data_IF_977755983525
#
_entry.id   IF_977755983525
#
_cell.length_a   1.000
_cell.length_b   1.000
_cell.length_c   1.000
_cell.angle_alpha   90.00
_cell.angle_beta   90.00
_cell.angle_gamma   90.00
#
_symmetry.space_group_name_H-M   'P 1'
#
loop_
_entity.id
_entity.type
_entity.pdbx_description
1 polymer ?
#
# COMPACT_ATOMS: atom_id res chain seq x y z
N UNK A 1 -1.52 -15.85 -6.42
CA UNK A 1 -1.39 -14.94 -4.80
C UNK A 1 -0.01 -14.80 -4.31
N UNK A 2 0.06 -13.39 -4.70
CA UNK A 2 0.91 -12.82 -4.04
C UNK A 2 0.75 -11.96 -2.94
N UNK A 3 2.12 -12.10 -2.39
CA UNK A 3 2.45 -11.69 -0.36
C UNK A 3 2.05 -10.35 -0.20
N UNK A 4 0.82 -10.36 0.14
CA UNK A 4 0.63 -9.11 1.30
C UNK A 4 1.27 -9.42 2.73
N UNK A 5 2.19 -8.46 3.03
CA UNK A 5 2.93 -8.42 4.18
C UNK A 5 1.59 -7.67 4.77
N UNK A 6 1.47 -8.39 5.79
CA UNK A 6 0.26 -8.30 6.44
C UNK A 6 1.33 -7.76 7.96
N UNK A 7 1.08 -7.12 8.62
CA UNK A 7 1.75 -6.51 10.13
C UNK A 7 1.71 -7.07 10.98
N UNK A 8 2.63 -7.73 11.63
CA UNK A 8 2.84 -8.37 12.77
C UNK A 8 2.55 -7.22 14.07
N UNK A 9 1.96 -7.13 14.82
CA UNK A 9 1.27 -5.68 15.86
C UNK A 9 2.78 -6.07 17.03
N UNK A 10 3.35 -5.49 17.08
CA UNK A 10 3.99 -5.74 18.67
C UNK A 10 3.45 -5.59 19.67
N UNK A 11 3.85 -6.62 20.78
CA UNK A 11 3.28 -6.59 22.07
C UNK A 11 3.72 -5.13 22.90
N UNK A 12 3.09 -4.70 23.83
CA UNK A 12 3.58 -3.79 24.65
C UNK A 12 4.75 -4.41 25.73
N UNK A 13 5.23 -4.23 26.25
CA UNK A 13 6.29 -4.11 27.19
C UNK A 13 6.98 -3.07 27.56
N UNK A 14 6.99 -2.88 29.17
CA UNK A 14 7.65 -1.54 29.39
C UNK A 14 8.74 -2.43 30.02
N UNK A 15 10.21 -2.16 30.40
CA UNK A 15 11.48 -1.59 31.02
C UNK A 15 12.06 -1.45 30.73
N UNK A 16 13.27 -0.69 31.74
CA UNK A 16 14.84 -0.05 31.28
C UNK A 16 15.26 -1.02 31.51
N UNK A 17 16.99 -1.36 30.96
CA UNK A 17 17.97 -1.37 31.31
C UNK A 17 18.92 -1.16 30.36
N UNK A 18 19.73 -0.11 31.43
CA UNK A 18 20.81 0.64 31.33
C UNK A 18 21.57 -0.15 30.73
N UNK A 19 22.85 -0.32 29.66
CA UNK A 19 23.92 -0.69 29.56
C UNK A 19 24.61 -0.32 28.08
N UNK A 20 25.97 0.38 28.20
CA UNK A 20 26.92 0.75 27.52
C UNK A 20 26.74 1.55 26.01
N UNK A 21 27.11 2.48 25.86
CA UNK A 21 27.14 3.71 24.67
C UNK A 21 28.62 3.05 24.06
N UNK A 22 28.70 2.85 23.12
CA UNK A 22 29.28 2.91 21.65
C UNK A 22 28.48 3.28 20.23
N UNK A 23 27.88 4.31 19.96
CA UNK A 23 27.09 4.57 18.78
C UNK A 23 28.68 5.57 17.87
N UNK A 24 29.11 4.38 17.18
CA UNK A 24 30.11 4.94 15.79
C UNK A 24 29.51 5.72 14.51
N UNK A 25 27.96 6.57 15.24
CA UNK A 25 27.68 7.27 14.33
C UNK A 25 26.84 8.83 14.63
N UNK A 26 27.99 9.59 15.76
CA UNK A 26 27.90 10.68 16.30
C UNK A 26 28.35 11.83 14.74
N UNK A 27 27.75 12.23 13.22
CA UNK A 27 27.65 13.55 13.36
C UNK A 27 29.08 14.49 13.82
N UNK A 28 29.72 14.21 13.22
CA UNK A 28 30.62 15.85 13.17
C UNK A 28 31.62 15.63 11.54
N UNK A 29 31.79 16.24 11.33
CA UNK A 29 33.07 16.07 10.29
C UNK A 29 32.32 16.36 9.14
N UNK A 30 31.55 17.64 8.10
CA UNK A 30 31.98 18.34 6.77
C UNK A 30 32.28 19.80 7.04
N UNK A 31 32.99 19.98 7.94
CA UNK A 31 34.15 20.72 7.17
C UNK A 31 34.88 20.52 6.85
N UNK A 32 34.82 20.95 5.35
CA UNK A 32 35.96 20.62 4.60
C UNK A 32 37.29 21.15 4.83
N UNK A 33 38.57 20.64 5.14
CA UNK A 33 39.70 21.17 5.56
C UNK A 33 39.79 22.06 4.00
N UNK A 34 39.87 23.44 4.45
CA UNK A 34 40.49 24.32 3.41
C UNK A 34 41.95 24.35 3.75
N UNK A 35 42.53 23.52 3.10
CA UNK A 35 43.83 22.99 2.26
C UNK A 35 44.62 24.28 1.68
N UNK A 36 44.25 25.53 2.54
CA UNK A 36 45.41 26.43 1.91
C UNK A 36 46.47 26.07 1.35
N UNK A 37 47.01 25.84 0.48
CA UNK A 37 48.25 25.51 -0.08
C UNK A 37 49.52 26.08 1.24
N UNK A 38 50.50 25.06 0.72
CA UNK A 38 52.26 25.01 1.42
C UNK A 38 52.15 25.22 2.94
N UNK A 39 52.01 23.76 3.36
CA UNK A 39 52.85 23.06 3.76
C UNK A 39 54.14 22.00 3.29
N UNK A 40 54.98 22.14 2.63
CA UNK A 40 56.17 21.27 2.62
C UNK A 40 56.06 20.28 3.56
N UNK A 41 55.08 19.34 3.08
CA UNK A 41 55.40 17.83 3.94
C UNK A 41 56.47 17.27 3.38
N UNK A 42 57.45 17.16 4.24
CA UNK A 42 59.01 16.14 4.91
C UNK A 42 58.68 15.02 4.03
N UNK A 43 59.37 14.93 3.07
CA UNK A 43 59.28 13.29 2.11
C UNK A 43 58.76 11.88 2.96
N UNK A 44 59.31 11.81 4.19
CA UNK A 44 59.17 10.63 4.93
C UNK A 44 57.88 10.28 5.59
N UNK A 45 57.21 11.57 5.40
CA UNK A 45 55.67 11.79 5.99
C UNK A 45 54.65 11.54 5.34
N UNK A 46 55.02 11.56 3.69
CA UNK A 46 54.53 11.36 2.36
C UNK A 46 54.68 9.84 2.32
N UNK A 47 55.78 9.34 2.49
CA UNK A 47 56.08 7.97 2.31
C UNK A 47 54.92 7.14 3.12
N UNK A 48 55.25 7.41 4.57
CA UNK A 48 54.19 6.68 5.53
C UNK A 48 52.62 7.31 4.95
N UNK A 49 52.18 8.10 4.62
CA UNK A 49 51.00 8.30 4.50
C UNK A 49 50.50 7.23 2.79
N UNK A 50 51.34 7.43 1.71
CA UNK A 50 51.08 6.42 0.92
C UNK A 50 50.90 4.78 1.17
N UNK A 51 51.92 4.84 2.21
CA UNK A 51 51.68 2.97 2.51
C UNK A 51 50.91 3.03 3.39
N UNK A 52 50.24 3.84 4.13
CA UNK A 52 48.98 3.44 5.13
C UNK A 52 47.22 3.37 3.84
N UNK A 53 47.61 4.20 2.97
CA UNK A 53 46.43 4.73 2.35
C UNK A 53 46.93 3.24 1.24
N UNK A 54 47.60 2.90 0.82
CA UNK A 54 48.05 1.64 -0.07
C UNK A 54 47.27 0.07 0.93
N UNK A 55 47.77 0.52 2.31
CA UNK A 55 47.01 -1.22 2.65
C UNK A 55 45.80 -0.75 3.27
N UNK A 56 45.32 0.48 3.41
CA UNK A 56 43.41 0.33 3.22
C UNK A 56 42.78 0.04 1.92
N UNK A 57 43.55 0.43 0.88
CA UNK A 57 43.16 0.00 -0.22
C UNK A 57 43.18 -1.64 -0.88
N UNK A 58 44.18 -1.77 -0.44
CA UNK A 58 44.32 -3.51 -0.78
C UNK A 58 43.17 -4.47 0.64
N UNK A 59 43.24 -3.83 2.00
CA UNK A 59 41.89 -4.43 2.58
C UNK A 59 40.78 -4.18 1.98
N UNK A 60 40.35 -3.04 1.23
CA UNK A 60 39.02 -2.97 0.52
C UNK A 60 38.77 -3.56 -0.55
N UNK A 61 39.63 -4.14 -0.76
CA UNK A 61 39.99 -4.89 -2.44
C UNK A 61 39.52 -6.50 -2.10
N UNK A 62 40.26 -6.65 -0.79
CA UNK A 62 40.21 -8.03 -0.54
C UNK A 62 38.28 -8.19 -0.06
N UNK A 63 38.33 -7.36 0.88
CA UNK A 63 36.90 -7.29 1.42
C UNK A 63 35.96 -7.34 0.35
N UNK A 64 35.95 -6.96 -1.16
CA UNK A 64 35.21 -6.49 -2.25
C UNK A 64 34.89 -7.94 -3.30
N UNK A 65 36.67 -8.55 -3.12
CA UNK A 65 36.90 -9.72 -3.62
C UNK A 65 35.52 -10.99 -2.55
N UNK A 66 35.64 -10.74 -1.41
CA UNK A 66 35.24 -12.11 -0.40
C UNK A 66 33.32 -11.40 -0.66
N UNK A 67 33.62 -10.21 -0.57
CA UNK A 67 31.55 -9.92 -0.86
C UNK A 67 31.80 -10.51 -2.45
N UNK A 68 32.15 -10.71 -3.53
CA UNK A 68 31.64 -11.30 -4.90
C UNK A 68 31.69 -12.51 -4.97
N UNK A 69 32.56 -13.20 -3.99
CA UNK A 69 32.49 -14.72 -3.98
C UNK A 69 31.21 -14.78 -2.82
N UNK A 70 30.87 -14.42 -2.15
CA UNK A 70 29.79 -14.63 -1.83
C UNK A 70 28.50 -14.58 -2.30
N UNK A 71 28.41 -13.30 -2.82
CA UNK A 71 27.41 -13.16 -4.15
C UNK A 71 27.23 -14.55 -5.47
N UNK A 72 28.24 -15.28 -5.87
CA UNK A 72 28.19 -16.23 -6.34
C UNK A 72 27.87 -17.41 -5.86
N UNK A 73 28.09 -17.73 -4.72
CA UNK A 73 27.17 -18.86 -4.06
C UNK A 73 25.93 -18.93 -3.40
N UNK A 74 25.74 -17.66 -3.50
CA UNK A 74 24.04 -16.98 -3.07
C UNK A 74 23.37 -17.45 -4.52
N UNK A 75 23.96 -16.94 -5.32
CA UNK A 75 23.32 -17.26 -6.82
C UNK A 75 23.08 -18.38 -7.17
N UNK A 76 24.74 -19.50 -6.95
CA UNK A 76 24.41 -20.92 -6.97
C UNK A 76 23.27 -21.53 -6.50
N UNK A 77 23.04 -20.86 -5.13
CA UNK A 77 22.15 -21.55 -4.16
C UNK A 77 20.84 -21.79 -4.51
N UNK A 78 20.52 -20.47 -5.02
CA UNK A 78 19.11 -19.50 -5.49
C UNK A 78 18.71 -20.26 -6.80
N UNK A 79 19.90 -20.45 -7.46
CA UNK A 79 19.65 -21.60 -8.72
C UNK A 79 18.96 -23.40 -8.26
N UNK A 80 19.35 -23.82 -7.22
CA UNK A 80 19.38 -24.95 -6.58
C UNK A 80 18.21 -24.97 -6.35
N UNK A 81 17.81 -23.55 -5.36
CA UNK A 81 16.38 -23.85 -4.77
C UNK A 81 15.49 -23.15 -5.72
N UNK A 82 15.61 -22.89 -7.03
CA UNK A 82 14.72 -22.78 -8.00
C UNK A 82 14.15 -24.28 -8.69
N UNK A 83 15.67 -25.09 -8.90
CA UNK A 83 15.28 -26.34 -9.52
C UNK A 83 14.09 -27.04 -8.62
N UNK A 84 14.64 -26.95 -7.34
CA UNK A 84 13.91 -28.07 -6.50
C UNK A 84 12.06 -27.83 -5.93
N UNK A 85 11.99 -25.99 -6.15
CA UNK A 85 10.59 -25.79 -6.45
C UNK A 85 10.27 -26.03 -7.30
N UNK A 86 10.75 -26.63 -8.44
CA UNK A 86 9.96 -26.69 -9.98
C UNK A 86 9.56 -28.26 -9.81
N UNK A 87 10.59 -29.41 -9.43
CA UNK A 87 10.52 -30.48 -8.96
C UNK A 87 9.25 -30.81 -7.64
N UNK A 88 9.04 -30.09 -6.89
CA UNK A 88 8.05 -30.50 -5.62
C UNK A 88 7.18 -29.87 -6.34
N UNK A 89 6.49 -28.63 -7.26
CA UNK A 89 5.49 -28.49 -7.92
C UNK A 89 5.03 -29.38 -9.42
N UNK A 90 6.27 -29.96 -9.78
CA UNK A 90 5.45 -31.46 -10.86
C UNK A 90 4.87 -32.31 -9.92
N UNK A 91 5.85 -32.92 -8.64
CA UNK A 91 5.49 -34.03 -7.59
C UNK A 91 4.20 -33.58 -7.16
N UNK A 92 3.21 -32.35 -7.20
CA UNK A 92 2.13 -32.15 -6.56
C UNK A 92 1.11 -32.26 -7.54
N UNK A 93 1.47 -31.65 -8.92
CA UNK A 93 0.30 -31.77 -9.47
C UNK A 93 0.28 -33.29 -10.27
N UNK A 94 1.13 -33.90 -10.34
CA UNK A 94 1.20 -35.80 -10.05
C UNK A 94 0.17 -36.40 -9.29
N UNK A 95 0.26 -36.04 -7.87
CA UNK A 95 -0.72 -36.30 -6.69
C UNK A 95 -1.70 -35.98 -6.76
N UNK A 96 -2.08 -34.25 -7.56
CA UNK A 96 -3.33 -33.86 -7.67
C UNK A 96 -4.11 -34.56 -9.03
N UNK A 97 -3.48 -35.09 -9.80
CA UNK A 97 -4.04 -36.42 -11.09
C UNK A 97 -4.62 -37.61 -10.59
N UNK A 98 -3.79 -38.10 -9.84
CA UNK A 98 -4.03 -39.43 -9.32
C UNK A 98 -5.05 -39.31 -7.97
N UNK A 99 -5.45 -38.53 -7.61
CA UNK A 99 -6.56 -37.84 -6.48
C UNK A 99 -7.47 -37.76 -7.16
N UNK A 100 -7.87 -37.02 -8.20
CA UNK A 100 -9.25 -37.07 -9.46
C UNK A 100 -9.41 -38.01 -10.25
N UNK A 101 -8.82 -38.51 -10.02
CA UNK A 101 -8.88 -40.11 -11.46
C UNK A 101 -9.86 -41.47 -10.39
N UNK A 102 -9.89 -41.71 -8.96
CA UNK A 102 -10.60 -42.13 -8.46
C UNK A 102 -12.13 -41.98 -7.94
N UNK A 103 -12.72 -40.99 -8.18
CA UNK A 103 -14.14 -40.37 -7.80
C UNK A 103 -15.22 -40.48 -9.12
N UNK A 104 -14.89 -41.33 -10.05
CA UNK A 104 -16.04 -41.81 -11.45
C UNK A 104 -16.10 -42.79 -11.32
N UNK A 105 -16.81 -43.51 -10.65
CA UNK A 105 -17.38 -44.64 -10.45
C UNK A 105 -19.30 -44.33 -10.37
N UNK A 106 -19.90 -43.29 -11.96
CA UNK A 106 -20.55 -42.85 -12.34
C UNK A 106 -21.66 -43.43 -13.24
N UNK A 107 -22.48 -44.72 -12.86
CA UNK A 107 -22.94 -45.41 -13.18
C UNK A 107 -23.93 -44.83 -14.99
N UNK A 108 -23.93 -45.72 -16.16
CA UNK A 108 -24.54 -45.37 -17.48
C UNK A 108 -25.66 -45.09 -17.25
N UNK A 109 -26.64 -43.99 -17.26
CA UNK A 109 -27.92 -43.09 -17.48
C UNK A 109 -28.02 -43.17 -19.06
N UNK A 110 -28.35 -43.85 -19.25
CA UNK A 110 -28.94 -43.55 -21.35
C UNK A 110 -30.16 -42.50 -21.50
N UNK A 111 -30.50 -41.52 -21.76
CA UNK A 111 -31.39 -40.55 -22.18
C UNK A 111 -31.62 -39.71 -23.30
N UNK A 112 -31.43 -39.49 -24.25
CA UNK A 112 -33.08 -39.27 -25.33
C UNK A 112 -32.61 -37.85 -25.34
N UNK A 113 -32.14 -37.16 -26.46
CA UNK A 113 -32.01 -35.77 -26.73
C UNK A 113 -32.94 -35.67 -28.17
N UNK A 114 -34.27 -35.10 -27.66
CA UNK A 114 -35.66 -34.73 -28.52
C UNK A 114 -35.01 -33.79 -29.63
N UNK A 115 -34.81 -33.43 -31.07
CA UNK A 115 -35.48 -32.50 -31.99
C UNK A 115 -36.43 -31.77 -31.68
N UNK A 116 -36.00 -30.67 -31.83
CA UNK A 116 -37.43 -29.33 -32.39
C UNK A 116 -36.77 -28.22 -32.60
N UNK A 117 -36.59 -27.97 -34.00
CA UNK A 117 -37.12 -27.39 -35.12
C UNK A 117 -37.70 -25.75 -34.73
N UNK A 118 -37.56 -25.28 -35.85
CA UNK A 118 -37.92 -23.84 -36.03
C UNK A 118 -39.47 -22.72 -36.15
N UNK A 119 -39.12 -21.85 -36.43
CA UNK A 119 -40.08 -20.88 -36.88
C UNK A 119 -41.29 -20.42 -35.82
N UNK A 120 -40.86 -18.95 -35.54
CA UNK A 120 -40.93 -17.49 -36.79
C UNK A 120 -41.30 -16.43 -35.88
N UNK A 121 -40.78 -15.26 -36.53
CA UNK A 121 -41.51 -14.21 -37.13
C UNK A 121 -42.40 -13.01 -35.86
N UNK A 122 -42.12 -12.04 -35.59
CA UNK A 122 -42.57 -10.83 -36.31
C UNK A 122 -44.24 -10.61 -34.78
N UNK A 123 -44.55 -9.16 -34.07
CA UNK A 123 -44.39 -7.85 -34.45
C UNK A 123 -45.01 -7.25 -33.81
N UNK A 124 -44.01 -5.77 -33.30
CA UNK A 124 -44.93 -4.56 -32.48
C UNK A 124 -46.96 -4.50 -32.71
N UNK A 125 -47.26 -3.84 -32.21
CA UNK A 125 -47.71 -2.42 -32.17
C UNK A 125 -48.06 -1.81 -30.86
N UNK A 126 -47.33 -1.05 -30.67
CA UNK A 126 -48.40 0.22 -30.52
C UNK A 126 -49.10 1.20 -29.69
N UNK A 127 -49.10 2.39 -28.97
CA UNK A 127 -49.54 3.00 -27.72
C UNK A 127 -50.86 2.84 -28.23
N UNK A 128 -51.94 3.10 -26.66
CA UNK A 128 -53.22 4.03 -26.45
C UNK A 128 -53.40 4.77 -25.11
N UNK A 129 -53.66 5.33 -24.67
CA UNK A 129 -53.64 6.49 -24.03
C UNK A 129 -55.71 6.69 -23.14
N UNK A 130 -55.83 5.98 -22.60
CA UNK A 130 -57.18 6.87 -21.57
C UNK A 130 -57.16 6.75 -20.61
N UNK A 131 -57.13 7.52 -19.03
CA UNK A 131 -58.35 8.38 -18.58
C UNK A 131 -59.25 7.79 -18.16
N UNK A 132 -59.30 8.35 -16.69
CA UNK A 132 -60.66 8.67 -16.18
C UNK A 132 -61.41 7.34 -15.09
N UNK A 133 -61.09 7.33 -13.77
CA UNK A 133 -61.92 6.66 -12.91
C UNK A 133 -63.47 6.08 -12.89
N UNK A 134 -64.18 5.48 -11.88
CA UNK A 134 -64.08 5.91 -10.74
C UNK A 134 -63.99 5.10 -9.03
N UNK A 135 -63.98 6.08 -8.22
CA UNK A 135 -64.53 5.36 -6.82
C UNK A 135 -64.91 3.72 -6.25
N UNK A 136 -64.07 3.29 -5.47
CA UNK A 136 -64.72 2.39 -3.85
C UNK A 136 -64.44 2.87 -2.87
N UNK A 137 -65.20 3.41 -2.00
CA UNK A 137 -64.92 3.24 -0.43
C UNK A 137 -64.94 1.96 -0.26
N UNK A 138 -64.27 1.85 0.68
CA UNK A 138 -63.67 0.30 2.08
C UNK A 138 -62.89 1.06 3.11
N UNK A 139 -63.89 1.02 4.72
CA UNK A 139 -63.90 0.97 5.44
C UNK A 139 -62.60 0.96 6.36
N UNK A 140 -62.07 1.64 6.56
CA UNK A 140 -61.45 1.98 7.83
C UNK A 140 -61.52 0.86 9.12
N UNK A 141 -60.26 -0.06 9.52
CA UNK A 141 -60.40 -0.39 10.61
C UNK A 141 -59.36 0.53 11.56
N UNK A 142 -59.46 0.21 13.24
CA UNK A 142 -58.43 0.98 13.94
C UNK A 142 -57.59 0.74 14.00
N UNK A 143 -56.19 0.79 13.68
CA UNK A 143 -54.73 0.05 13.44
C UNK A 143 -54.26 0.52 14.99
N UNK A 144 -54.04 -0.28 15.68
CA UNK A 144 -53.42 0.43 17.04
C UNK A 144 -51.91 1.16 17.07
N UNK A 145 -51.93 2.20 16.51
CA UNK A 145 -50.36 2.57 16.58
C UNK A 145 -49.65 2.42 17.90
N UNK A 146 -48.74 1.42 17.25
CA UNK A 146 -47.17 1.16 17.97
C UNK A 146 -46.90 2.61 17.86
N UNK A 147 -46.27 3.66 19.13
CA UNK A 147 -45.53 4.21 19.00
C UNK A 147 -44.18 3.79 18.79
N UNK A 148 -43.92 3.90 17.47
CA UNK A 148 -42.66 3.31 16.84
C UNK A 148 -41.63 4.39 17.58
N UNK A 149 -41.05 4.81 18.36
CA UNK A 149 -40.07 5.89 18.66
C UNK A 149 -39.12 5.94 17.40
N UNK A 150 -39.03 6.99 16.52
CA UNK A 150 -38.33 7.32 15.42
C UNK A 150 -36.84 6.78 15.68
N UNK A 151 -36.32 5.59 15.46
CA UNK A 151 -35.31 5.24 15.55
C UNK A 151 -33.68 6.44 15.03
N UNK A 152 -33.58 7.09 15.44
CA UNK A 152 -32.68 8.14 15.32
C UNK A 152 -30.88 7.35 14.84
N UNK A 153 -30.85 6.54 13.35
CA UNK A 153 -30.07 6.45 12.91
C UNK A 153 -28.81 7.02 13.34
N UNK A 154 -27.74 7.54 13.88
CA UNK A 154 -26.62 7.85 13.57
C UNK A 154 -26.26 8.52 12.63
N UNK A 155 -25.91 8.62 11.52
CA UNK A 155 -25.62 8.84 10.37
C UNK A 155 -24.03 8.09 10.04
N UNK A 156 -24.43 6.62 9.97
CA UNK A 156 -22.64 6.23 9.93
C UNK A 156 -21.61 7.01 9.57
N UNK A 157 -20.26 7.31 10.39
CA UNK A 157 -19.52 8.09 9.88
C UNK A 157 -18.89 7.38 9.27
N UNK A 158 -18.25 8.21 7.82
CA UNK A 158 -17.77 7.66 6.62
C UNK A 158 -15.83 8.03 6.67
N UNK A 159 -15.67 7.11 6.33
CA UNK A 159 -13.69 7.50 6.73
C UNK A 159 -13.72 8.45 5.84
N UNK A 160 -12.63 8.91 5.66
CA UNK A 160 -11.93 10.37 4.97
C UNK A 160 -11.01 9.98 3.98
N UNK A 161 -11.01 10.53 3.16
CA UNK A 161 -10.09 10.51 1.61
C UNK A 161 -9.44 11.82 1.41
N UNK A 162 -8.11 11.95 1.67
CA UNK A 162 -7.48 13.08 0.96
C UNK A 162 -6.76 12.86 -0.24
N UNK A 163 -7.00 13.67 -1.44
CA UNK A 163 -6.34 12.90 -2.63
C UNK A 163 -4.92 14.38 -2.59
N UNK A 164 -3.86 14.37 -2.82
CA UNK A 164 -2.96 15.99 -3.37
C UNK A 164 -1.98 15.31 -4.12
N UNK A 165 -2.51 15.81 -5.07
CA UNK A 165 -1.93 16.22 -6.42
C UNK A 165 -1.06 17.07 -6.89
N UNK A 166 0.39 17.03 -7.82
CA UNK A 166 1.07 18.75 -8.10
C UNK A 166 0.53 18.39 -9.58
N UNK A 167 -0.05 18.03 -10.12
CA UNK A 167 -0.52 17.62 -11.52
C UNK A 167 -1.63 18.23 -12.20
N UNK A 168 -2.31 19.03 -12.97
CA UNK A 168 -3.10 19.43 -13.01
C UNK A 168 -3.69 19.09 -13.85
N UNK A 169 -4.58 18.25 -13.71
CA UNK A 169 -5.42 17.23 -14.57
C UNK A 169 -7.24 17.76 -14.31
N UNK A 170 -7.62 18.25 -15.72
CA UNK A 170 -9.06 18.82 -15.89
C UNK A 170 -10.09 17.75 -15.39
N UNK A 171 -9.41 16.00 -15.42
CA UNK A 171 -10.71 15.38 -15.79
C UNK A 171 -9.73 14.17 -14.29
N UNK A 172 -9.27 14.65 -12.92
CA UNK A 172 -8.99 13.91 -12.08
C UNK A 172 -10.28 13.32 -10.95
N UNK A 173 -11.06 14.60 -10.93
CA UNK A 173 -12.34 14.78 -10.16
C UNK A 173 -13.21 13.70 -10.47
N UNK A 174 -13.48 13.93 -11.53
CA UNK A 174 -14.60 12.79 -11.73
C UNK A 174 -13.82 11.23 -11.29
N UNK A 175 -12.69 11.03 -11.74
CA UNK A 175 -12.00 9.48 -11.12
C UNK A 175 -11.85 9.02 -9.68
N UNK A 176 -11.51 9.99 -9.25
CA UNK A 176 -11.44 10.06 -7.53
C UNK A 176 -12.81 10.13 -7.13
N UNK A 177 -14.17 10.40 -7.54
CA UNK A 177 -15.45 10.53 -6.98
C UNK A 177 -15.55 8.95 -7.45
N UNK A 178 -15.38 8.51 -8.73
CA UNK A 178 -16.10 7.20 -9.45
C UNK A 178 -15.29 6.23 -8.40
N UNK A 179 -14.15 6.24 -7.62
CA UNK A 179 -13.28 5.54 -6.95
C UNK A 179 -13.78 5.14 -5.95
N UNK A 180 -14.14 6.84 -5.05
CA UNK A 180 -14.17 6.60 -3.60
C UNK A 180 -15.69 6.71 -3.40
N UNK A 181 -16.02 7.56 -3.69
CA UNK A 181 -17.96 7.96 -3.38
C UNK A 181 -18.55 6.88 -2.40
N UNK A 182 -18.06 5.46 -2.84
CA UNK A 182 -19.05 4.70 -2.35
C UNK A 182 -19.04 4.29 -1.16
N UNK A 183 -17.82 4.81 -0.09
CA UNK A 183 -17.40 4.49 0.74
C UNK A 183 -16.74 5.31 1.96
N UNK A 184 -16.38 6.31 0.86
CA UNK A 184 -15.57 7.34 2.18
C UNK A 184 -15.93 9.27 1.23
N UNK A 185 -15.80 9.63 2.31
CA UNK A 185 -16.21 10.92 1.99
C UNK A 185 -14.37 11.63 1.27
N UNK A 186 -14.85 11.94 0.58
CA UNK A 186 -12.79 12.18 -0.35
C UNK A 186 -13.32 14.08 -0.88
N UNK A 187 -11.46 14.38 -0.66
CA UNK A 187 -11.14 15.91 -0.99
C UNK A 187 -10.04 16.12 -1.58
N UNK A 188 -10.02 16.25 -2.90
CA UNK A 188 -9.43 16.77 -3.86
C UNK A 188 -8.27 17.90 -3.99
N UNK A 189 -7.23 17.87 -3.62
CA UNK A 189 -6.46 19.38 -3.87
C UNK A 189 -5.61 19.11 -4.94
N UNK A 190 -5.10 19.97 -5.76
CA UNK A 190 -4.27 20.42 -6.38
C UNK A 190 -3.56 21.61 -6.71
N UNK A 191 -2.25 21.42 -6.17
CA UNK A 191 -1.23 22.52 -6.51
C UNK A 191 -0.28 22.19 -7.56
N UNK A 192 -0.61 23.21 -8.48
CA UNK A 192 -0.03 22.62 -9.77
C UNK A 192 1.43 23.56 -10.03
N UNK A 193 2.05 22.47 -10.69
CA UNK A 193 3.79 22.45 -10.68
C UNK A 193 4.25 22.88 -9.80
N UNK A 194 4.27 22.05 -8.51
CA UNK A 194 4.85 22.21 -7.13
C UNK A 194 5.72 20.93 -7.16
N UNK A 195 6.62 20.73 -6.24
CA UNK A 195 7.76 20.28 -5.86
C UNK A 195 7.18 19.26 -4.98
N UNK A 196 7.57 18.42 -4.62
CA UNK A 196 6.82 17.50 -3.48
C UNK A 196 7.21 18.11 -2.27
N UNK A 197 8.38 18.84 -1.61
CA UNK A 197 8.41 19.50 -0.69
C UNK A 197 7.67 20.64 -0.45
N UNK A 198 7.09 21.42 -0.88
CA UNK A 198 6.11 22.68 -1.10
C UNK A 198 4.59 21.87 -1.06
N UNK A 199 4.37 20.57 -1.93
CA UNK A 199 3.23 19.74 -1.76
C UNK A 199 2.94 19.51 -0.29
N UNK A 200 3.72 19.15 0.52
CA UNK A 200 3.96 18.35 1.98
C UNK A 200 4.29 19.73 2.61
N UNK A 201 4.41 20.89 2.78
CA UNK A 201 4.35 22.46 3.39
C UNK A 201 2.72 21.75 4.22
N UNK A 202 2.69 22.17 5.52
CA UNK A 202 1.66 22.10 6.65
C UNK A 202 1.23 20.73 6.35
N UNK A 203 1.54 19.94 6.52
CA UNK A 203 0.68 18.57 5.78
C UNK A 203 0.18 17.82 7.18
N UNK A 204 0.75 18.18 8.45
CA UNK A 204 0.05 18.24 9.87
C UNK A 204 -0.96 18.69 9.94
N UNK A 205 -1.04 19.86 10.06
CA UNK A 205 -2.14 20.91 10.05
C UNK A 205 -3.24 20.71 9.24
N UNK A 206 -3.08 20.25 7.76
CA UNK A 206 -4.07 19.64 6.82
C UNK A 206 -4.25 18.20 7.55
N UNK A 207 -4.25 17.41 8.33
CA UNK A 207 -4.06 15.96 8.23
C UNK A 207 -4.52 15.78 10.15
N UNK A 208 -4.79 17.32 10.84
CA UNK A 208 -4.71 17.07 12.26
C UNK A 208 -6.42 17.00 12.59
N UNK A 209 -7.00 16.45 11.76
CA UNK A 209 -8.29 15.81 12.24
C UNK A 209 -8.82 14.81 11.43
N UNK A 210 -7.56 13.87 10.98
CA UNK A 210 -7.60 12.74 10.70
C UNK A 210 -7.65 11.56 11.62
N UNK A 211 -8.20 10.28 11.11
CA UNK A 211 -7.74 9.52 12.22
C UNK A 211 -6.85 8.22 11.42
N UNK A 212 -6.58 6.99 12.59
CA UNK A 212 -5.87 6.05 11.88
C UNK A 212 -7.05 4.78 10.60
N UNK A 213 -8.33 5.56 10.40
CA UNK A 213 -8.78 5.17 9.32
C UNK A 213 -9.28 5.90 8.52
N UNK A 214 -9.29 6.81 8.34
CA UNK A 214 -8.95 7.90 7.33
C UNK A 214 -7.59 8.13 6.18
N UNK A 215 -7.58 8.27 5.15
CA UNK A 215 -6.54 8.19 4.29
C UNK A 215 -6.15 9.02 3.32
N UNK A 216 -4.63 9.77 3.46
CA UNK A 216 -4.30 10.59 2.60
C UNK A 216 -3.31 10.39 1.38
N UNK A 217 -3.38 10.33 0.58
CA UNK A 217 -3.15 9.86 -1.19
C UNK A 217 -2.32 10.90 -1.51
N UNK A 218 -0.86 10.88 -1.71
CA UNK A 218 -0.25 12.03 -1.88
C UNK A 218 0.73 11.31 -3.37
N UNK A 219 0.41 12.39 -4.65
CA UNK A 219 1.28 11.89 -5.66
C UNK A 219 2.22 13.43 -5.76
N UNK A 220 3.35 12.06 -5.84
CA UNK A 220 4.97 13.20 -5.71
C UNK A 220 5.95 12.62 -6.85
N UNK A 221 7.31 13.54 -7.14
CA UNK A 221 8.08 13.53 -7.21
C UNK A 221 8.10 13.44 -9.16
N UNK A 222 6.87 13.75 -9.61
CA UNK A 222 6.41 13.96 -11.23
C UNK A 222 7.58 15.46 -11.60
N UNK A 223 7.31 16.34 -10.61
CA UNK A 223 8.59 17.32 -10.97
C UNK A 223 9.69 17.77 -10.48
N UNK A 224 9.89 17.11 -9.58
CA UNK A 224 11.33 16.94 -8.87
C UNK A 224 12.33 16.04 -9.91
N UNK A 225 11.63 14.70 -10.33
CA UNK A 225 12.27 14.19 -11.41
C UNK A 225 12.47 14.85 -12.61
N UNK A 226 12.45 16.03 -12.88
CA UNK A 226 12.27 17.04 -14.03
C UNK A 226 13.71 17.98 -13.64
N UNK A 227 13.75 17.97 -12.57
CA UNK A 227 14.62 19.08 -12.03
C UNK A 227 15.95 18.63 -11.35
N UNK A 228 15.34 18.15 -10.48
CA UNK A 228 16.60 17.38 -9.39
C UNK A 228 17.27 16.29 -9.91
N UNK A 229 18.56 15.94 -9.50
CA UNK A 229 18.98 14.29 -9.47
C UNK A 229 19.60 14.11 -7.87
N UNK A 230 19.27 14.86 -7.15
CA UNK A 230 19.45 14.05 -5.56
C UNK A 230 18.81 13.70 -5.07
N UNK A 231 18.05 12.67 -5.61
CA UNK A 231 16.74 12.12 -4.98
C UNK A 231 17.04 11.61 -3.35
N UNK A 232 18.03 11.08 -2.68
CA UNK A 232 18.32 11.27 -1.34
C UNK A 232 17.97 12.06 -0.61
N UNK A 233 17.96 13.36 -1.03
CA UNK A 233 17.96 14.39 -0.04
C UNK A 233 16.33 14.72 -0.20
N UNK A 234 16.03 15.01 -1.26
CA UNK A 234 14.54 14.66 -1.82
C UNK A 234 13.87 13.83 -0.32
N UNK A 235 14.07 12.64 -0.57
CA UNK A 235 13.42 11.24 0.41
C UNK A 235 13.68 11.98 1.18
N UNK A 236 14.74 12.23 1.84
CA UNK A 236 15.09 12.35 3.53
C UNK A 236 14.16 13.81 3.93
N UNK A 237 13.91 14.50 2.76
CA UNK A 237 12.83 15.91 3.28
C UNK A 237 11.54 15.34 3.44
N UNK A 238 11.31 14.20 2.03
CA UNK A 238 9.32 13.82 2.25
C UNK A 238 9.65 12.76 3.56
N UNK A 239 10.41 12.00 3.90
CA UNK A 239 10.65 11.61 5.47
C UNK A 239 10.06 12.30 6.54
N UNK A 240 10.88 13.37 6.36
CA UNK A 240 10.74 14.23 8.13
C UNK A 240 9.62 14.57 7.93
N UNK A 241 9.18 15.37 6.63
CA UNK A 241 7.64 15.76 6.65
C UNK A 241 6.72 15.09 7.19
N UNK A 242 6.57 13.54 6.79
CA UNK A 242 5.80 12.48 7.07
C UNK A 242 5.62 11.68 8.53
N UNK A 243 7.04 11.74 8.88
CA UNK A 243 6.80 11.33 9.79
C UNK A 243 6.52 11.31 11.23
N UNK A 244 6.54 13.04 11.24
CA UNK A 244 5.79 13.31 12.08
C UNK A 244 3.97 12.77 12.73
N UNK A 245 3.54 12.88 11.21
CA UNK A 245 2.09 12.20 11.25
C UNK A 245 1.87 11.15 10.81
N UNK A 246 1.69 10.55 12.61
CA UNK A 246 1.51 8.95 12.97
C UNK A 246 -0.03 8.77 12.94
N UNK A 247 -0.97 9.61 12.74
CA UNK A 247 -2.49 9.40 13.57
C UNK A 247 -3.62 9.26 11.96
N UNK A 248 -2.60 9.07 10.69
CA UNK A 248 -3.65 8.83 9.45
C UNK A 248 -2.81 7.75 8.74
N UNK A 249 -3.19 7.31 7.66
CA UNK A 249 -2.59 6.67 6.86
C UNK A 249 -2.16 7.19 5.73
N UNK A 250 -0.46 7.19 5.26
CA UNK A 250 -0.57 8.15 4.54
C UNK A 250 -0.57 7.08 2.81
N UNK A 251 -0.51 7.48 1.96
CA UNK A 251 0.03 6.44 0.93
C UNK A 251 0.66 7.42 -0.33
N UNK A 252 1.41 6.90 -0.02
CA UNK A 252 2.95 7.94 -1.57
C UNK A 252 2.53 6.91 -3.04
N UNK A 253 2.20 7.48 -3.57
CA UNK A 253 2.08 7.64 -5.13
C UNK A 253 3.12 7.79 -5.73
N UNK A 254 3.86 6.73 -6.46
CA UNK A 254 5.43 7.29 -6.98
C UNK A 254 4.58 8.15 -8.22
N UNK A 255 6.05 8.76 -9.15
CA UNK A 255 6.12 9.10 -10.47
C UNK A 255 5.36 8.08 -11.01
N UNK A 256 5.12 8.38 -12.21
CA UNK A 256 4.42 7.64 -13.60
C UNK A 256 5.59 7.14 -14.65
N UNK A 257 5.77 6.55 -15.17
CA UNK A 257 6.56 6.82 -16.70
C UNK A 257 5.92 7.62 -18.18
N UNK A 258 6.49 7.67 -19.00
CA UNK A 258 6.60 8.30 -19.83
C UNK A 258 6.74 7.59 -21.49
N UNK A 259 5.89 7.06 -22.23
CA UNK A 259 6.36 6.43 -23.18
C UNK A 259 7.39 6.89 -24.47
N UNK A 260 8.17 6.29 -24.54
CA UNK A 260 9.19 7.64 -25.57
C UNK A 260 10.47 8.40 -24.77
N UNK A 261 10.50 8.03 -23.52
CA UNK A 261 11.48 8.76 -22.36
C UNK A 261 12.10 8.37 -21.82
N UNK A 262 13.27 7.23 -22.65
CA UNK A 262 13.93 6.48 -21.79
C UNK A 262 14.72 7.00 -20.19
N UNK A 263 15.48 7.97 -20.36
CA UNK A 263 16.19 8.81 -20.05
C UNK A 263 15.19 9.24 -18.38
N UNK A 264 13.82 9.39 -18.57
CA UNK A 264 13.05 9.68 -17.88
C UNK A 264 12.76 9.11 -16.85
N UNK A 265 12.37 7.85 -17.59
CA UNK A 265 11.62 6.54 -16.90
C UNK A 265 12.66 5.74 -16.37
N UNK A 266 13.90 6.05 -16.64
CA UNK A 266 15.46 5.31 -15.74
C UNK A 266 15.11 6.15 -14.29
N UNK A 267 15.08 7.56 -14.40
CA UNK A 267 15.34 8.49 -13.21
C UNK A 267 13.61 7.88 -12.03
N UNK A 268 13.03 7.94 -12.78
CA UNK A 268 11.64 7.35 -12.31
C UNK A 268 11.91 6.22 -11.72
N UNK A 269 12.60 5.22 -12.10
CA UNK A 269 12.32 3.72 -11.59
C UNK A 269 13.75 4.18 -10.43
N UNK A 270 14.61 4.80 -10.21
CA UNK A 270 15.86 4.90 -9.83
C UNK A 270 14.68 5.74 -8.13
N UNK A 271 14.73 7.01 -8.40
CA UNK A 271 13.58 7.43 -6.98
C UNK A 271 12.47 6.28 -6.63
N UNK A 272 11.65 5.56 -7.52
CA UNK A 272 10.95 4.88 -6.84
C UNK A 272 11.50 3.67 -6.27
N UNK A 273 12.88 2.87 -6.49
CA UNK A 273 13.24 2.28 -6.19
C UNK A 273 13.63 2.68 -4.63
N UNK A 274 14.49 3.63 -4.00
CA UNK A 274 14.74 4.59 -3.32
C UNK A 274 13.54 5.00 -2.34
N UNK A 275 12.73 4.98 -2.87
CA UNK A 275 11.64 5.98 -2.11
C UNK A 275 11.24 4.52 -1.27
N UNK A 276 10.85 3.56 -2.20
CA UNK A 276 10.12 1.91 -1.91
C UNK A 276 10.64 1.86 -0.66
N UNK A 277 12.42 1.37 -0.73
CA UNK A 277 13.28 1.13 0.71
C UNK A 277 13.11 1.93 1.65
N UNK A 278 13.14 3.41 1.14
CA UNK A 278 13.06 4.34 2.99
C UNK A 278 11.62 4.58 3.06
N UNK A 279 10.45 3.85 2.63
CA UNK A 279 9.64 4.27 3.23
C UNK A 279 9.30 2.82 3.95
N UNK A 280 9.52 1.86 3.52
CA UNK A 280 9.75 0.38 4.30
C UNK A 280 10.67 -0.03 5.50
N UNK A 281 11.62 0.82 5.35
CA UNK A 281 12.42 0.79 6.52
C UNK A 281 11.88 2.10 7.50
N UNK A 282 11.72 3.36 7.73
CA UNK A 282 11.48 4.23 8.39
C UNK A 282 9.66 4.02 8.71
N UNK A 283 8.82 3.16 7.82
CA UNK A 283 7.54 3.33 8.27
C UNK A 283 6.64 4.47 8.20
N UNK A 284 6.70 5.18 7.59
CA UNK A 284 6.31 6.63 7.67
C UNK A 284 5.12 6.39 6.42
N UNK A 285 5.06 5.53 5.90
CA UNK A 285 3.86 5.64 4.77
C UNK A 285 3.76 4.41 4.08
N UNK A 286 2.71 4.38 3.78
CA UNK A 286 2.55 3.01 2.81
C UNK A 286 2.81 3.76 1.03
N UNK A 287 3.78 3.03 0.51
CA UNK A 287 4.37 2.64 -0.76
C UNK A 287 3.51 2.20 -1.67
N UNK A 288 2.99 3.23 -3.03
CA UNK A 288 2.17 2.57 -3.78
C UNK A 288 2.59 2.64 -5.41
N UNK A 289 2.95 1.54 -6.00
CA UNK A 289 3.64 1.80 -7.40
C UNK A 289 2.33 1.85 -8.31
N UNK A 290 2.62 3.21 -8.82
CA UNK A 290 1.69 3.84 -9.84
C UNK A 290 1.61 3.15 -11.35
N UNK A 291 3.31 2.71 -11.59
CA UNK A 291 3.30 1.85 -12.83
C UNK A 291 3.11 0.66 -13.02
N UNK A 292 2.60 0.06 -11.60
CA UNK A 292 3.00 -1.56 -11.82
C UNK A 292 1.18 -1.57 -12.55
N UNK A 293 0.85 -2.58 -13.03
CA UNK A 293 0.01 -2.93 -13.99
C UNK A 293 -0.62 -2.08 -15.33
N UNK A 294 0.08 -1.46 -15.68
CA UNK A 294 0.09 -0.62 -16.72
C UNK A 294 0.03 -1.14 -17.79
N UNK A 295 -0.50 -0.76 -19.18
CA UNK A 295 -0.92 -1.26 -19.97
C UNK A 295 -0.39 -0.32 -21.37
N UNK A 296 0.37 -0.31 -23.13
CA UNK A 296 0.51 0.56 -23.80
C UNK A 296 -1.00 1.25 -23.50
N UNK A 297 -2.07 0.91 -23.91
CA UNK A 297 -3.16 2.15 -23.93
C UNK A 297 -3.79 2.79 -22.93
N UNK A 298 -3.18 2.80 -21.81
CA UNK A 298 -3.15 3.45 -20.95
C UNK A 298 -1.98 4.81 -20.72
N UNK A 299 -1.60 4.85 -21.84
CA UNK A 299 -0.96 5.81 -22.16
C UNK A 299 -1.24 6.66 -23.56
N UNK A 300 -1.33 8.20 -23.10
CA UNK A 300 -1.51 9.28 -24.90
C UNK A 300 -0.23 8.60 -25.66
N UNK A 301 -0.91 8.39 -26.51
CA UNK A 301 -0.35 8.49 -27.87
C UNK A 301 0.33 10.02 -28.30
N UNK A 302 -0.42 10.62 -28.33
CA UNK A 302 -0.11 12.04 -28.17
C UNK A 302 1.16 12.73 -27.40
N UNK A 303 1.34 11.95 -25.99
CA UNK A 303 1.95 12.56 -24.75
C UNK A 303 2.96 11.93 -24.42
N UNK A 304 2.40 10.25 -24.93
CA UNK A 304 3.51 9.58 -23.88
C UNK A 304 3.28 9.74 -22.47
N UNK A 305 2.04 10.11 -21.94
CA UNK A 305 2.10 10.26 -20.60
C UNK A 305 0.45 9.66 -20.41
N UNK A 306 0.26 8.92 -18.82
CA UNK A 306 -0.80 8.05 -18.66
C UNK A 306 -1.98 9.03 -19.10
N UNK A 307 -3.04 8.30 -20.01
CA UNK A 307 -4.46 9.10 -19.81
C UNK A 307 -5.40 8.87 -18.59
N UNK A 308 -6.30 9.08 -19.22
CA UNK A 308 -7.94 8.46 -18.38
C UNK A 308 -8.15 7.65 -17.91
N UNK A 309 -8.10 6.21 -18.59
CA UNK A 309 -7.77 4.56 -18.38
C UNK A 309 -6.62 4.25 -17.47
N UNK A 310 -5.50 4.94 -17.59
CA UNK A 310 -4.59 4.33 -16.96
C UNK A 310 -4.75 4.98 -15.50
N UNK A 311 -5.00 6.13 -14.95
CA UNK A 311 -5.61 6.83 -13.97
C UNK A 311 -6.65 6.23 -13.19
N UNK A 312 -7.51 6.27 -14.16
CA UNK A 312 -8.79 5.27 -13.36
C UNK A 312 -8.35 4.46 -12.96
N UNK A 313 -7.44 3.44 -13.42
CA UNK A 313 -6.59 2.36 -13.25
C UNK A 313 -6.46 2.26 -11.81
N UNK A 314 -5.36 3.13 -11.74
CA UNK A 314 -4.36 3.48 -10.77
C UNK A 314 -5.53 3.88 -9.24
N UNK A 315 -6.19 4.90 -9.40
CA UNK A 315 -7.79 4.93 -8.35
C UNK A 315 -8.18 3.37 -7.93
N UNK A 316 -8.93 2.97 -8.96
CA UNK A 316 -9.39 1.85 -8.64
C UNK A 316 -8.34 1.04 -7.89
N UNK A 317 -7.54 0.68 -7.77
CA UNK A 317 -6.10 -0.39 -7.30
C UNK A 317 -6.41 0.60 -5.85
N UNK A 318 -6.14 1.74 -6.00
CA UNK A 318 -6.07 2.57 -4.81
C UNK A 318 -7.14 2.08 -3.64
N UNK A 319 -8.33 2.03 -4.42
CA UNK A 319 -9.63 2.08 -3.47
C UNK A 319 -9.85 0.62 -3.17
N UNK A 320 -9.28 -0.48 -4.39
CA UNK A 320 -9.55 -1.92 -3.34
C UNK A 320 -8.38 -2.37 -2.48
N UNK A 321 -7.39 -1.19 -2.28
CA UNK A 321 -6.42 -1.57 -1.43
C UNK A 321 -6.91 -0.95 -0.34
N UNK A 322 -7.35 0.04 -0.18
CA UNK A 322 -7.97 0.60 1.13
C UNK A 322 -9.46 0.23 1.79
N UNK A 323 -10.53 -0.53 0.96
CA UNK A 323 -11.04 -1.26 1.24
C UNK A 323 -10.95 -2.78 2.21
N UNK A 324 -9.80 -3.73 1.35
CA UNK A 324 -9.25 -4.40 1.63
C UNK A 324 -8.97 -4.23 3.38
N UNK A 325 -7.66 -2.77 3.58
CA UNK A 325 -7.30 -2.80 4.75
C UNK A 325 -8.35 -2.20 5.86
N UNK A 326 -9.38 -1.60 5.59
CA UNK A 326 -10.62 -1.22 6.31
C UNK A 326 -11.18 -2.49 6.79
N UNK A 327 -11.72 -3.72 5.93
CA UNK A 327 -12.29 -4.76 6.12
C UNK A 327 -11.48 -5.67 7.49
N UNK A 328 -10.46 -5.38 6.84
CA UNK A 328 -9.24 -6.35 7.66
C UNK A 328 -9.50 -5.81 9.45
N UNK A 329 -9.55 -4.21 9.34
CA UNK A 329 -9.80 -3.40 10.42
C UNK A 329 -10.87 -3.96 11.53
N UNK A 330 -11.79 -4.02 10.95
CA UNK A 330 -13.54 -4.31 11.45
C UNK A 330 -13.87 -5.54 11.93
N UNK A 331 -12.95 -6.49 11.07
CA UNK A 331 -12.86 -7.97 11.73
C UNK A 331 -12.33 -8.13 13.26
N UNK A 332 -10.79 -7.84 13.19
CA UNK A 332 -9.93 -7.65 14.31
C UNK A 332 -10.96 -6.74 15.27
N UNK A 333 -11.70 -5.86 15.63
CA UNK A 333 -12.58 -5.14 16.49
C UNK A 333 -13.69 -6.21 16.97
N UNK A 334 -14.69 -7.02 15.82
CA UNK A 334 -15.65 -7.62 16.19
C UNK A 334 -14.75 -8.85 17.06
N UNK A 335 -13.94 -9.27 16.86
CA UNK A 335 -13.28 -10.17 17.48
C UNK A 335 -12.91 -9.87 18.91
N UNK A 336 -12.46 -9.02 19.30
CA UNK A 336 -11.68 -8.77 20.88
C UNK A 336 -13.36 -8.19 21.33
N UNK A 337 -14.24 -7.97 20.65
CA UNK A 337 -15.69 -7.44 21.50
C UNK A 337 -16.17 -8.88 21.92
N UNK A 338 -16.08 -9.97 20.84
CA UNK A 338 -16.46 -11.11 20.76
C UNK A 338 -15.88 -12.05 22.73
N UNK A 339 -14.70 -11.57 22.53
CA UNK A 339 -13.86 -12.54 23.86
C UNK A 339 -14.25 -11.71 24.85
N UNK A 340 -14.87 -10.06 24.81
CA UNK A 340 -15.16 -9.98 26.17
C UNK A 340 -16.70 -9.94 26.45
N UNK A 341 -17.08 -10.62 26.04
CA UNK A 341 -18.81 -10.51 25.89
C UNK A 341 -19.00 -12.54 26.23
N UNK A 342 -17.89 -13.13 26.36
CA UNK A 342 -17.81 -14.12 26.91
C UNK A 342 -17.10 -14.59 28.19
N UNK A 343 -17.09 -13.51 28.58
CA UNK A 343 -16.87 -13.43 30.45
C UNK A 343 -18.15 -13.50 30.91
N UNK A 344 -18.58 -14.59 30.94
CA UNK A 344 -19.73 -15.00 31.98
C UNK A 344 -18.76 -15.00 33.04
N UNK A 345 -19.36 -14.57 34.56
CA UNK A 345 -19.08 -14.38 35.22
C UNK A 345 -18.77 -15.75 35.88
N UNK A 346 -17.16 -15.85 36.53
CA UNK A 346 -17.02 -17.27 37.24
C UNK A 346 -18.49 -17.04 38.37
N UNK A 347 -18.63 -18.71 38.38
CA UNK A 347 -19.51 -19.15 39.77
C UNK A 347 -18.76 -18.35 41.06
N UNK A 348 -19.71 -17.85 42.00
CA UNK A 348 -18.85 -17.05 42.71
C UNK A 348 -18.89 -18.50 44.15
N UNK A 349 -17.88 -19.32 44.28
CA UNK A 349 -17.36 -19.96 44.97
C UNK A 349 -16.70 -19.22 46.03
N UNK A 350 -16.83 -18.94 47.39
CA UNK A 350 -16.30 -18.19 48.12
C UNK A 350 -15.46 -19.03 48.71
N UNK A 351 -14.28 -19.37 48.25
CA UNK A 351 -12.90 -19.41 48.43
C UNK A 351 -11.76 -18.26 49.29
N UNK A 352 -11.22 -18.37 50.42
CA UNK A 352 -10.72 -17.54 51.24
C UNK A 352 -9.31 -18.03 50.48
N UNK A 353 -8.48 -16.57 51.15
CA UNK A 353 -6.84 -16.78 51.22
C UNK A 353 -5.88 -17.46 49.84
N UNK A 354 -5.10 -16.99 49.41
CA UNK A 354 -3.54 -16.54 50.15
C UNK A 354 -2.73 -15.70 48.90
N UNK A 355 -1.74 -14.63 49.76
CA UNK A 355 -0.90 -13.68 49.42
C UNK A 355 0.28 -15.01 48.93
N UNK A 356 1.07 -14.87 47.81
CA UNK A 356 2.47 -15.34 47.46
C UNK A 356 2.87 -14.73 46.38
N UNK A 357 3.68 -14.08 46.24
CA UNK A 357 5.39 -13.51 45.61
C UNK A 357 5.60 -13.99 44.12
N UNK A 358 5.74 -12.96 42.84
CA UNK A 358 7.02 -12.69 43.05
C UNK A 358 7.44 -11.85 42.15
N UNK A 359 8.79 -11.37 42.37
CA UNK A 359 9.67 -10.46 41.72
C UNK A 359 10.11 -10.99 40.59
N UNK A 360 10.42 -10.76 39.12
CA UNK A 360 11.59 -10.45 38.26
C UNK A 360 11.74 -9.48 37.24
#
# INVERSE_FOLDING_TARGET
MENVTMRNRRPRSSSLIDLSKESIFDTTMMSLPNSSLNESLNPTELYERIKILTAQLDKCNLELQSAHQEIENLLSDNFKLKNDLAKSRATIENYKKISTSNFFTGTPTSGRKKKKSNQNNHSTPSKRLSIVQPEFNQKSYPSTATITTPIIIKPKQRNKVYVLNSRKTKHSLPLIEGAFSDYADFCHFVTPNCSSRELLIDIDKKLKDFTTNDYCILFIGENDIKEDNNYINLIKSIRQSLQSVTHTNIIICAPTYITGAPIYNFKVEMFNNLLHLDSQSNNYAFFFDTNRDLTPDMFSYATGKINRSGMKNIYNRISANIKTDLELYNQADEHDNSFKNSNVSPPHDGGKTSNFFRDQ
#
